data_IF_339718342927
#
_entry.id   IF_339718342927
#
_cell.length_a   1.000
_cell.length_b   1.000
_cell.length_c   1.000
_cell.angle_alpha   90.00
_cell.angle_beta   90.00
_cell.angle_gamma   90.00
#
_symmetry.space_group_name_H-M   'P 1'
#
loop_
_entity.id
_entity.type
_entity.pdbx_description
1 polymer ?
#
# COMPACT_ATOMS: atom_id res chain seq x y z
N UNK A 1 -16.01 -4.29 1.52
CA UNK A 1 -15.06 -5.65 1.79
C UNK A 1 -15.07 -6.00 2.68
N UNK A 2 -15.10 -7.23 3.56
CA UNK A 2 -14.91 -7.01 4.69
C UNK A 2 -13.24 -7.30 4.99
N UNK A 3 -12.69 -6.52 6.31
CA UNK A 3 -11.57 -7.18 6.09
C UNK A 3 -10.79 -8.69 7.11
N UNK A 4 -11.80 -9.27 6.35
CA UNK A 4 -11.20 -11.36 7.01
C UNK A 4 -10.17 -11.50 6.16
N UNK A 5 -9.89 -12.79 6.25
CA UNK A 5 -8.83 -13.58 5.78
C UNK A 5 -8.80 -13.84 4.35
N UNK A 6 -10.24 -14.03 3.45
CA UNK A 6 -10.13 -14.20 2.38
C UNK A 6 -9.57 -12.10 1.70
N UNK A 7 -9.55 -11.66 2.21
CA UNK A 7 -9.59 -10.19 1.85
C UNK A 7 -8.42 -9.73 2.18
N UNK A 8 -7.87 -10.02 3.25
CA UNK A 8 -6.01 -10.13 3.56
C UNK A 8 -5.26 -10.71 2.54
N UNK A 9 -5.56 -12.04 2.55
CA UNK A 9 -5.00 -12.76 1.47
C UNK A 9 -4.89 -12.36 -0.11
N UNK A 10 -5.79 -12.09 -0.47
CA UNK A 10 -6.05 -11.18 -2.11
C UNK A 10 -5.90 -10.05 -1.91
N UNK A 11 -5.15 -9.35 -0.84
CA UNK A 11 -4.99 -7.68 -0.60
C UNK A 11 -3.37 -7.85 -0.84
N UNK A 12 -2.77 -8.95 -0.33
CA UNK A 12 -1.51 -9.28 -0.09
C UNK A 12 -0.71 -9.33 -1.64
N UNK A 13 -2.14 -10.48 -2.32
CA UNK A 13 -1.47 -11.00 -3.87
C UNK A 13 -1.39 -9.70 -4.49
N UNK A 14 -2.51 -8.91 -4.51
CA UNK A 14 -2.36 -7.78 -5.16
C UNK A 14 -1.04 -6.59 -4.89
N UNK A 15 -0.85 -6.57 -3.81
CA UNK A 15 0.21 -5.46 -2.89
C UNK A 15 1.30 -6.14 -3.59
N UNK A 16 1.74 -7.28 -3.12
CA UNK A 16 2.73 -7.30 -3.94
C UNK A 16 3.03 -7.98 -5.65
N UNK A 17 2.20 -8.21 -6.12
CA UNK A 17 2.20 -7.91 -7.93
C UNK A 17 2.08 -6.20 -8.40
N UNK A 18 1.38 -5.21 -7.72
CA UNK A 18 1.31 -4.09 -8.51
C UNK A 18 1.72 -3.06 -7.57
N UNK A 19 2.45 -2.76 -6.15
CA UNK A 19 1.99 -1.77 -5.17
C UNK A 19 3.58 -2.04 -4.42
N UNK A 20 4.20 -2.83 -4.22
CA UNK A 20 5.83 -3.56 -3.91
C UNK A 20 6.87 -3.35 -4.57
N UNK A 21 6.39 -2.67 -5.93
CA UNK A 21 7.70 -2.67 -6.77
C UNK A 21 7.88 -0.67 -6.30
N UNK A 22 7.12 -0.38 -5.53
CA UNK A 22 7.42 0.62 -5.67
C UNK A 22 7.20 1.23 -4.43
N UNK A 23 6.83 0.60 -2.91
CA UNK A 23 6.61 0.65 -1.95
C UNK A 23 7.15 -0.44 -0.97
N UNK A 24 8.13 -1.43 -1.46
CA UNK A 24 8.64 -2.93 -0.95
C UNK A 24 7.62 -3.57 -0.06
N UNK A 25 7.92 -4.73 0.02
CA UNK A 25 7.14 -6.05 0.39
C UNK A 25 6.13 -5.43 2.15
N UNK A 26 7.14 -4.99 3.01
CA UNK A 26 7.19 -4.04 4.05
C UNK A 26 6.56 -2.69 4.16
N UNK A 27 6.18 -2.31 3.06
CA UNK A 27 5.73 -1.13 2.92
C UNK A 27 6.20 0.23 3.14
N UNK A 28 7.69 -0.05 3.35
CA UNK A 28 8.45 1.13 3.87
C UNK A 28 9.01 2.06 3.27
N UNK A 29 8.64 2.34 1.97
CA UNK A 29 9.38 2.58 0.67
C UNK A 29 10.77 2.91 0.36
N UNK A 30 11.24 2.38 1.03
CA UNK A 30 12.95 3.16 1.33
C UNK A 30 13.51 1.85 0.74
N UNK A 31 12.65 0.24 0.66
CA UNK A 31 13.48 -0.84 0.06
C UNK A 31 12.75 -1.47 -1.22
N UNK A 32 11.82 -0.36 -1.57
CA UNK A 32 11.52 -1.25 -3.01
C UNK A 32 12.19 -1.15 -3.64
N UNK A 33 11.93 -2.00 -4.63
CA UNK A 33 12.54 -2.80 -5.97
C UNK A 33 12.99 -1.68 -6.55
N UNK A 34 12.13 -0.54 -7.28
CA UNK A 34 12.42 0.13 -7.98
C UNK A 34 13.61 1.44 -7.99
N UNK A 35 14.22 1.36 -6.58
CA UNK A 35 15.16 2.29 -6.25
C UNK A 35 16.56 1.91 -6.99
N UNK A 36 16.81 0.91 -6.82
CA UNK A 36 17.83 0.41 -7.69
C UNK A 36 18.76 1.43 -8.75
N UNK A 37 17.20 1.41 -9.55
CA UNK A 37 17.43 2.16 -11.07
C UNK A 37 17.56 3.24 -10.66
N UNK A 38 15.88 3.74 -10.09
CA UNK A 38 15.47 5.51 -9.97
C UNK A 38 15.42 5.45 -8.38
N UNK A 39 16.53 5.64 -7.79
CA UNK A 39 16.68 5.99 -6.36
C UNK A 39 16.02 7.41 -5.58
N UNK A 40 15.22 8.28 -6.80
CA UNK A 40 14.51 9.52 -6.70
C UNK A 40 13.19 8.97 -6.39
N UNK A 41 12.71 8.43 -6.71
CA UNK A 41 11.59 7.59 -6.64
C UNK A 41 10.92 7.13 -5.60
N UNK A 42 11.89 7.42 -4.38
CA UNK A 42 10.91 6.37 -2.71
C UNK A 42 9.61 6.92 -2.83
N UNK A 43 9.11 5.99 -2.30
CA UNK A 43 7.66 6.15 -2.15
C UNK A 43 7.70 6.54 -0.51
N UNK A 44 6.62 6.73 0.26
CA UNK A 44 6.18 6.76 1.40
C UNK A 44 6.00 5.92 2.01
N UNK A 45 7.08 5.77 3.46
CA UNK A 45 6.78 4.49 4.48
C UNK A 45 4.92 4.65 4.47
N UNK A 46 4.03 3.43 4.86
CA UNK A 46 2.80 3.12 4.57
C UNK A 46 2.54 3.32 6.39
N UNK A 47 3.13 2.97 7.01
CA UNK A 47 2.92 3.08 8.31
C UNK A 47 2.97 3.90 9.27
N UNK A 48 3.71 5.51 8.53
CA UNK A 48 4.04 6.44 9.53
C UNK A 48 2.76 8.06 9.02
N UNK A 49 3.62 8.61 9.57
CA UNK A 49 2.69 9.94 8.94
C UNK A 49 3.07 10.26 7.66
N UNK A 50 2.54 11.26 6.90
CA UNK A 50 0.75 11.10 7.14
C UNK A 50 0.02 10.56 6.53
N UNK A 51 0.78 8.77 6.04
CA UNK A 51 0.10 7.99 5.61
C UNK A 51 -0.69 6.65 6.48
N UNK A 52 -0.48 6.66 7.09
CA UNK A 52 -0.99 5.92 8.99
C UNK A 52 -2.48 7.01 9.02
N UNK A 53 -2.65 8.21 8.96
CA UNK A 53 -3.35 9.03 9.33
C UNK A 53 -4.65 8.79 8.26
N UNK A 54 -4.38 8.80 6.97
CA UNK A 54 -5.29 9.12 6.05
C UNK A 54 -6.31 7.97 6.09
N UNK A 55 -7.50 8.57 5.79
CA UNK A 55 -8.93 7.36 5.54
C UNK A 55 -8.78 6.54 4.84
N UNK A 56 -9.53 5.59 4.92
CA UNK A 56 -9.76 4.28 3.90
C UNK A 56 -10.11 4.66 2.51
N UNK A 57 -10.92 5.55 2.34
CA UNK A 57 -11.54 6.17 1.25
C UNK A 57 -10.45 7.11 0.23
N UNK A 58 -9.82 7.36 1.01
CA UNK A 58 -8.81 7.89 0.76
C UNK A 58 -7.34 7.76 0.12
N UNK A 59 -6.74 6.38 0.65
CA UNK A 59 -6.29 5.19 0.10
C UNK A 59 -6.85 4.73 -0.71
N UNK A 60 -7.92 4.24 -1.33
CA UNK A 60 -9.03 3.74 -2.30
C UNK A 60 -8.40 4.44 -3.54
N UNK A 61 -9.05 6.29 -2.87
CA UNK A 61 -8.96 6.72 -3.82
C UNK A 61 -7.72 7.12 -4.75
N UNK A 62 -6.27 7.21 -4.08
CA UNK A 62 -5.44 7.06 -4.21
C UNK A 62 -5.11 6.00 -5.46
N UNK A 63 -5.16 5.04 -5.23
CA UNK A 63 -4.91 3.88 -5.58
C UNK A 63 -6.09 3.66 -7.17
N UNK A 64 -6.96 4.39 -7.21
CA UNK A 64 -8.06 4.68 -7.92
C UNK A 64 -7.69 5.21 -9.54
N UNK A 65 -6.86 6.27 -8.51
CA UNK A 65 -7.06 7.83 -9.75
C UNK A 65 -5.39 8.21 -10.09
N UNK A 66 -4.45 8.34 -9.04
CA UNK A 66 -3.34 8.19 -9.00
C UNK A 66 -2.51 9.48 -7.52
N UNK A 67 -1.73 9.56 -7.38
CA UNK A 67 -1.33 10.97 -6.70
C UNK A 67 0.06 11.26 -7.06
N UNK A 68 0.29 12.41 -7.80
CA UNK A 68 1.62 12.67 -7.48
C UNK A 68 2.72 12.13 -8.50
N UNK A 69 3.24 11.46 -8.32
CA UNK A 69 4.74 10.24 -9.14
C UNK A 69 3.99 8.85 -8.77
N UNK A 70 2.93 8.80 -8.23
CA UNK A 70 2.20 7.44 -7.90
C UNK A 70 1.01 7.27 -8.96
N UNK A 71 1.15 6.52 -10.24
CA UNK A 71 0.15 5.82 -11.18
C UNK A 71 -1.15 5.60 -10.80
N UNK A 72 -1.78 6.19 -11.39
CA UNK A 72 -3.29 5.66 -11.83
C UNK A 72 -3.73 3.67 -11.87
N UNK A 73 -4.29 3.04 -11.44
CA UNK A 73 -4.69 1.82 -11.46
C UNK A 73 -5.61 1.34 -11.36
N UNK A 74 -6.81 2.36 -11.34
CA UNK A 74 -8.49 2.01 -11.74
C UNK A 74 -8.67 0.99 -12.78
N UNK A 75 -7.48 1.17 -14.23
CA UNK A 75 -8.16 0.29 -14.80
C UNK A 75 -7.75 -1.06 -14.82
N UNK A 76 -6.88 -1.15 -13.83
CA UNK A 76 -5.66 -2.75 -13.92
C UNK A 76 -6.55 -2.90 -12.64
N UNK A 77 -6.84 -2.49 -11.59
CA UNK A 77 -7.53 -3.17 -10.08
C UNK A 77 -9.04 -2.71 -9.89
N UNK A 78 -10.10 -3.78 -9.77
CA UNK A 78 -11.12 -3.77 -9.63
C UNK A 78 -11.79 -3.16 -8.12
N UNK A 79 -13.01 -2.73 -8.25
CA UNK A 79 -13.82 -2.29 -7.66
C UNK A 79 -13.40 -2.55 -6.02
N UNK A 80 -13.51 -4.28 -6.03
CA UNK A 80 -13.72 -5.22 -4.62
C UNK A 80 -12.16 -5.50 -4.42
N UNK A 81 -11.16 -5.39 -5.13
CA UNK A 81 -9.79 -5.55 -5.31
C UNK A 81 -8.87 -4.63 -4.46
N UNK A 82 -9.42 -3.37 -4.94
CA UNK A 82 -8.76 -1.63 -4.16
C UNK A 82 -9.04 -1.74 -3.11
N UNK A 83 -10.36 -2.53 -2.45
CA UNK A 83 -10.75 -2.59 -0.76
C UNK A 83 -9.91 -3.33 0.04
N UNK A 84 -9.58 -5.08 -0.92
CA UNK A 84 -8.50 -6.02 -0.27
C UNK A 84 -7.20 -5.05 -0.71
N UNK A 85 -6.79 -4.74 -1.31
CA UNK A 85 -5.22 -4.20 -0.97
C UNK A 85 -5.39 -2.76 0.15
N UNK A 86 -6.74 -2.06 0.61
CA UNK A 86 -6.58 -1.16 1.18
C UNK A 86 -6.17 -2.14 2.93
N UNK A 87 -7.40 -2.94 2.89
CA UNK A 87 -7.32 -3.87 4.29
C UNK A 87 -6.08 -4.47 4.24
N UNK A 88 -4.61 -5.06 3.28
CA UNK A 88 -3.62 -5.11 3.66
C UNK A 88 -2.90 -4.45 3.87
N UNK A 89 -2.67 -3.23 3.47
CA UNK A 89 -2.31 -1.96 3.82
C UNK A 89 -2.61 -1.28 5.23
N UNK A 90 -3.54 -1.87 5.54
CA UNK A 90 -3.93 -1.21 7.02
C UNK A 90 -3.32 -2.32 8.06
N UNK A 91 -2.87 -3.84 7.28
CA UNK A 91 -2.07 -5.05 8.32
C UNK A 91 -0.82 -4.32 8.80
N UNK A 92 -0.05 -3.89 7.43
CA UNK A 92 0.81 -2.96 7.51
C UNK A 92 1.34 -2.52 8.59
N UNK A 93 0.10 -1.25 8.73
CA UNK A 93 0.65 -0.15 9.42
C UNK A 93 0.35 -0.99 11.17
N UNK A 94 -0.92 -1.65 11.06
CA UNK A 94 -0.61 -2.57 12.27
C UNK A 94 0.67 -3.26 13.07
N UNK A 95 1.38 -3.91 12.10
CA UNK A 95 2.73 -4.62 12.36
C UNK A 95 3.70 -3.75 13.14
N UNK A 96 3.75 -2.39 12.40
CA UNK A 96 4.12 -1.44 12.24
C UNK A 96 4.60 -0.89 13.95
N UNK A 97 3.43 -0.22 13.95
CA UNK A 97 2.69 -0.13 15.47
C UNK A 97 3.27 -0.45 16.71
N UNK A 98 3.31 -1.98 16.74
CA UNK A 98 4.06 -2.61 17.81
C UNK A 98 5.38 -3.04 17.64
N UNK A 99 6.09 -2.35 16.69
CA UNK A 99 7.54 -2.44 16.40
C UNK A 99 8.63 -0.73 17.04
N UNK A 100 7.51 -0.18 17.76
CA UNK A 100 7.91 1.19 18.53
C UNK A 100 8.27 1.46 19.66
N UNK A 101 7.38 -0.07 20.42
CA UNK A 101 7.69 0.31 21.67
C UNK A 101 8.54 -0.39 22.58
N UNK A 102 9.68 -1.28 21.73
CA UNK A 102 10.71 -1.65 22.12
C UNK A 102 12.12 -0.63 22.48
#
# INVERSE_FOLDING_TARGET
>A
VAADAESLARGEELYIRNCAVCHGEAGLGAEAYILEKWPALAAYNLALDPVAGYPDGYLYGMIRVGRGMMPQYGHQITHFDRWNIVNYVRTLQGSAAGAGED
#
